data_IF_192377482195
#
_entry.id   IF_192377482195
#
_cell.length_a   1.000
_cell.length_b   1.000
_cell.length_c   1.000
_cell.angle_alpha   90.00
_cell.angle_beta   90.00
_cell.angle_gamma   90.00
#
_symmetry.space_group_name_H-M   'P 1'
#
loop_
_entity.id
_entity.type
_entity.pdbx_description
1 polymer ?
#
# COMPACT_ATOMS: atom_id res chain seq x y z
N UNK A 1 -10.79 -59.97 12.05
CA UNK A 1 -11.78 -58.62 11.31
C UNK A 1 -11.97 -58.16 12.78
N UNK A 2 -11.52 -56.66 12.62
CA UNK A 2 -11.80 -55.82 12.73
C UNK A 2 -11.45 -54.46 13.39
N UNK A 3 -10.30 -53.59 12.33
CA UNK A 3 -10.04 -52.25 12.31
C UNK A 3 -10.63 -50.95 13.43
N UNK A 4 -10.04 -50.83 14.31
CA UNK A 4 -10.63 -49.29 14.73
C UNK A 4 -9.28 -48.34 14.96
N UNK A 5 -8.74 -47.75 13.68
CA UNK A 5 -7.80 -46.60 13.41
C UNK A 5 -8.61 -45.26 13.86
N UNK A 6 -8.68 -45.12 14.97
CA UNK A 6 -9.37 -43.39 15.08
C UNK A 6 -8.58 -42.38 14.94
N UNK A 7 -8.89 -42.24 13.61
CA UNK A 7 -7.88 -40.71 12.86
C UNK A 7 -8.50 -39.26 13.15
N UNK A 8 -7.72 -38.98 14.11
CA UNK A 8 -8.46 -37.15 14.63
C UNK A 8 -7.64 -36.37 14.09
N UNK A 9 -8.38 -36.06 12.84
CA UNK A 9 -7.65 -35.31 12.12
C UNK A 9 -8.31 -33.81 12.85
N UNK A 10 -6.93 -33.06 13.49
CA UNK A 10 -6.32 -31.94 13.60
C UNK A 10 -6.79 -30.61 12.45
N UNK A 11 -8.06 -29.94 12.75
CA UNK A 11 -8.00 -29.04 11.44
C UNK A 11 -7.50 -27.74 12.01
N UNK A 12 -6.21 -27.46 11.66
CA UNK A 12 -5.18 -25.99 11.47
C UNK A 12 -5.85 -25.43 11.21
N UNK A 13 -6.44 -24.69 11.65
CA UNK A 13 -6.78 -22.79 11.81
C UNK A 13 -5.82 -22.16 11.30
N UNK A 14 -5.47 -22.10 9.81
CA UNK A 14 -4.67 -21.08 9.61
C UNK A 14 -5.07 -19.84 9.48
N UNK A 15 -5.13 -18.63 10.97
CA UNK A 15 -5.49 -17.44 10.82
C UNK A 15 -4.68 -16.58 9.76
N UNK A 16 -5.53 -16.35 8.79
CA UNK A 16 -4.86 -15.32 8.04
C UNK A 16 -5.05 -14.21 8.38
N UNK A 17 -3.87 -13.39 9.16
CA UNK A 17 -4.08 -12.64 9.27
C UNK A 17 -4.16 -11.47 8.73
N UNK A 18 -5.56 -10.41 8.05
CA UNK A 18 -6.19 -9.60 6.98
C UNK A 18 -5.04 -8.35 8.00
N UNK A 19 -3.94 -8.08 7.11
CA UNK A 19 -3.16 -6.92 7.59
C UNK A 19 -4.41 -5.58 6.96
N UNK A 20 -5.08 -5.41 7.76
CA UNK A 20 -5.60 -3.95 7.64
C UNK A 20 -4.82 -3.10 7.17
N UNK A 21 -4.64 -2.58 5.69
CA UNK A 21 -4.23 -1.31 5.28
C UNK A 21 -4.43 0.16 5.81
N UNK A 22 -3.82 0.57 6.40
CA UNK A 22 -3.51 1.70 7.34
C UNK A 22 -2.77 2.86 6.40
N UNK A 23 -3.83 3.59 5.64
CA UNK A 23 -3.04 4.60 4.87
C UNK A 23 -2.79 5.87 5.86
N UNK A 24 -2.16 6.86 5.96
CA UNK A 24 -2.12 8.21 6.38
C UNK A 24 -1.88 9.35 5.14
N UNK A 25 -1.71 10.56 5.86
CA UNK A 25 -1.49 11.83 5.39
C UNK A 25 -0.25 11.87 6.34
N UNK A 26 1.00 11.39 5.49
CA UNK A 26 2.06 11.94 6.55
C UNK A 26 2.97 13.00 5.97
N UNK A 27 4.17 14.00 6.61
CA UNK A 27 4.83 14.73 5.98
C UNK A 27 6.24 14.01 5.58
N UNK A 28 6.98 14.98 4.61
CA UNK A 28 7.65 14.35 4.00
C UNK A 28 9.03 15.49 4.26
N UNK A 29 10.07 15.63 4.70
CA UNK A 29 11.22 16.38 4.54
C UNK A 29 12.40 15.32 3.33
N UNK A 30 13.21 16.18 2.99
CA UNK A 30 13.96 15.44 1.90
C UNK A 30 13.64 13.86 1.77
N UNK A 31 12.70 13.36 1.49
CA UNK A 31 12.50 12.56 0.90
C UNK A 31 12.31 11.58 2.22
N UNK A 32 12.37 11.81 3.29
CA UNK A 32 11.93 10.98 4.32
C UNK A 32 10.90 11.16 5.82
N UNK A 33 10.03 10.41 5.55
CA UNK A 33 8.47 10.11 6.54
C UNK A 33 9.31 10.67 7.82
N UNK A 34 8.32 12.53 8.02
CA UNK A 34 9.00 12.98 9.70
C UNK A 34 7.56 12.73 11.16
N UNK A 35 6.40 12.36 10.33
CA UNK A 35 5.14 11.98 11.22
C UNK A 35 4.29 11.86 10.17
N UNK A 36 3.14 11.27 10.86
CA UNK A 36 1.94 11.00 10.01
C UNK A 36 0.81 11.39 11.32
N UNK A 37 -0.50 11.44 10.15
CA UNK A 37 -1.28 12.54 11.31
C UNK A 37 -2.76 11.44 11.09
N UNK A 38 -4.18 11.79 10.73
CA UNK A 38 -5.00 10.72 10.20
C UNK A 38 -5.23 10.04 9.43
N UNK A 39 -5.92 8.88 9.49
CA UNK A 39 -6.15 7.94 8.38
C UNK A 39 -6.36 8.91 6.73
N UNK A 40 -6.31 8.12 5.75
CA UNK A 40 -6.57 8.94 4.60
C UNK A 40 -7.96 8.62 4.51
N UNK A 41 -9.04 9.46 3.52
CA UNK A 41 -9.53 9.23 3.01
C UNK A 41 -9.98 10.11 1.78
N UNK A 42 -9.90 9.60 0.47
CA UNK A 42 -9.70 10.31 -0.84
C UNK A 42 -9.36 9.43 -1.94
N UNK A 43 -8.71 9.69 -2.77
CA UNK A 43 -7.98 9.11 -4.04
C UNK A 43 -6.15 9.66 -3.70
N UNK A 44 -5.43 7.78 -3.79
CA UNK A 44 -4.48 7.71 -4.21
C UNK A 44 -3.48 7.20 -4.88
N UNK A 45 -2.21 7.12 -5.15
CA UNK A 45 -1.75 6.01 -5.94
C UNK A 45 -1.11 5.15 -5.39
N UNK A 46 -1.58 3.94 -5.90
CA UNK A 46 -0.42 2.47 -4.76
C UNK A 46 -0.32 1.88 -6.00
N UNK A 47 0.50 0.85 -5.35
CA UNK A 47 0.95 -0.24 -5.83
C UNK A 47 0.09 -1.59 -5.87
N UNK A 48 -0.68 -1.85 -7.07
CA UNK A 48 -1.96 -2.82 -6.25
C UNK A 48 -1.83 -3.79 -7.95
N UNK A 49 -2.45 -5.31 -7.70
CA UNK A 49 -2.34 -6.35 -8.53
C UNK A 49 -1.23 -5.93 -10.04
N UNK A 50 0.04 -6.16 -9.57
CA UNK A 50 1.17 -5.45 -10.32
C UNK A 50 1.48 -4.29 -11.12
N UNK A 51 0.46 -3.74 -11.02
CA UNK A 51 0.94 -1.81 -11.34
C UNK A 51 0.20 -0.93 -10.21
N UNK A 52 0.72 0.35 -10.72
CA UNK A 52 0.32 1.26 -10.17
C UNK A 52 -1.12 1.83 -10.57
N UNK A 53 -1.88 2.33 -9.74
CA UNK A 53 -3.12 2.68 -10.02
C UNK A 53 -3.74 3.98 -8.83
N UNK A 54 -4.94 4.47 -9.85
CA UNK A 54 -5.35 5.13 -8.37
C UNK A 54 -6.54 4.28 -7.89
N UNK A 55 -6.44 4.67 -6.55
CA UNK A 55 -7.28 3.93 -5.61
C UNK A 55 -8.26 4.67 -4.70
N UNK A 56 -9.42 4.14 -4.32
CA UNK A 56 -9.95 5.09 -3.18
C UNK A 56 -9.76 4.36 -2.17
N UNK A 57 -9.98 5.37 -0.92
CA UNK A 57 -9.65 5.01 0.49
C UNK A 57 -10.94 5.54 1.78
N UNK A 58 -11.28 5.01 2.30
CA UNK A 58 -12.16 5.74 3.48
C UNK A 58 -11.46 5.07 4.86
N UNK A 59 -11.10 6.01 5.76
CA UNK A 59 -10.45 5.81 6.87
C UNK A 59 -9.24 4.73 6.73
N UNK A 60 -8.34 5.35 6.49
CA UNK A 60 -7.24 4.48 5.70
C UNK A 60 -6.95 3.17 5.17
N UNK A 61 -8.41 2.60 4.43
CA UNK A 61 -8.66 1.09 4.20
C UNK A 61 -8.95 1.13 2.66
N UNK A 62 -8.16 0.94 1.85
CA UNK A 62 -8.14 0.89 -0.13
C UNK A 62 -9.99 0.06 0.07
N UNK A 63 -10.87 0.68 -0.97
CA UNK A 63 -12.35 0.37 -0.96
C UNK A 63 -11.73 -0.14 -2.29
N UNK A 64 -11.36 0.36 -3.27
CA UNK A 64 -11.83 -0.15 -4.91
C UNK A 64 -10.12 0.70 -5.66
N UNK A 65 -9.90 0.11 -6.51
CA UNK A 65 -9.13 0.83 -7.66
C UNK A 65 -9.65 0.62 -8.83
N UNK A 66 -9.03 1.87 -9.69
CA UNK A 66 -9.31 2.57 -11.00
C UNK A 66 -8.09 1.66 -12.50
N UNK A 67 -8.50 2.14 -13.46
CA UNK A 67 -7.46 1.99 -14.71
C UNK A 67 -6.04 2.17 -13.99
N UNK A 68 -5.14 1.42 -14.72
CA UNK A 68 -3.10 2.12 -14.44
C UNK A 68 -3.29 3.56 -14.71
N UNK A 69 -2.39 3.99 -13.59
CA UNK A 69 -1.69 5.41 -13.30
C UNK A 69 -1.10 5.92 -14.72
N UNK A 70 -1.10 6.77 -15.18
CA UNK A 70 -0.02 8.04 -15.93
C UNK A 70 -0.16 8.97 -15.57
N UNK A 71 0.68 9.90 -15.16
CA UNK A 71 1.22 10.72 -14.40
C UNK A 71 2.37 10.90 -13.39
N UNK A 72 2.41 11.97 -12.39
CA UNK A 72 3.46 11.74 -11.24
C UNK A 72 2.56 11.60 -10.11
N UNK A 73 3.53 11.06 -9.31
CA UNK A 73 3.04 10.85 -7.75
C UNK A 73 4.72 10.70 -6.59
N UNK A 74 3.83 10.62 -5.38
CA UNK A 74 5.01 10.16 -5.22
C UNK A 74 4.97 9.02 -4.32
N UNK A 75 6.13 8.05 -4.14
CA UNK A 75 6.59 6.97 -4.17
C UNK A 75 8.10 6.59 -2.99
N UNK A 76 7.98 5.35 -2.60
CA UNK A 76 9.26 5.29 -1.66
C UNK A 76 9.81 4.31 -3.05
N UNK A 77 11.27 4.91 -3.56
CA UNK A 77 11.89 4.81 -4.28
C UNK A 77 13.59 4.52 -3.96
N UNK A 78 14.70 3.69 -3.66
CA UNK A 78 15.99 3.63 -3.63
C UNK A 78 15.86 4.17 -2.26
N UNK A 79 15.38 4.05 -1.48
CA UNK A 79 15.61 4.49 -0.15
C UNK A 79 14.99 5.79 0.63
N UNK A 80 14.27 6.76 -0.14
CA UNK A 80 13.38 8.01 0.11
C UNK A 80 12.19 8.07 -0.80
N UNK A 81 11.23 8.87 -0.36
CA UNK A 81 10.53 9.27 -1.16
C UNK A 81 10.74 10.13 -1.92
N UNK A 82 9.86 9.87 -2.96
CA UNK A 82 10.82 10.80 -4.54
C UNK A 82 8.96 11.15 -5.23
N UNK A 83 9.25 12.28 -6.40
CA UNK A 83 8.23 12.72 -7.13
C UNK A 83 8.37 11.75 -8.06
N UNK A 84 8.10 10.50 -8.88
CA UNK A 84 8.03 9.70 -10.05
C UNK A 84 7.12 9.86 -10.84
N UNK A 85 7.27 9.39 -12.06
CA UNK A 85 6.43 9.82 -12.69
C UNK A 85 6.53 8.07 -13.41
N UNK A 86 4.91 7.85 -14.34
CA UNK A 86 4.28 7.01 -14.54
C UNK A 86 3.63 6.91 -15.84
N UNK A 87 4.19 5.48 -16.58
CA UNK A 87 2.85 5.47 -17.66
C UNK A 87 2.34 4.25 -17.85
N UNK A 88 1.07 3.95 -17.88
CA UNK A 88 -0.17 2.62 -17.88
C UNK A 88 0.61 1.97 -16.96
N UNK A 89 0.47 2.53 -15.39
CA UNK A 89 0.59 2.09 -14.38
C UNK A 89 2.04 1.64 -13.97
N UNK A 90 3.29 1.77 -14.47
CA UNK A 90 4.89 1.69 -14.31
C UNK A 90 5.37 2.96 -14.61
N UNK A 91 6.31 2.36 -13.30
CA UNK A 91 7.25 3.59 -13.48
C UNK A 91 8.06 3.94 -14.35
N UNK A 92 8.68 5.09 -14.85
CA UNK A 92 9.37 5.66 -15.95
C UNK A 92 11.25 6.03 -15.48
N UNK A 93 10.46 6.81 -14.08
CA UNK A 93 11.75 7.86 -13.62
C UNK A 93 11.14 8.49 -12.54
N UNK A 94 12.26 9.26 -11.72
CA UNK A 94 12.39 9.46 -10.40
C UNK A 94 13.00 10.73 -10.44
N UNK A 95 12.18 11.95 -10.14
CA UNK A 95 13.01 12.93 -9.55
C UNK A 95 13.95 13.64 -8.28
N UNK A 96 13.89 14.85 -7.73
CA UNK A 96 14.22 15.06 -6.55
C UNK A 96 13.90 13.90 -5.46
N UNK A 97 13.92 14.21 -4.38
CA UNK A 97 13.50 13.80 -3.06
C UNK A 97 12.49 14.46 -2.45
N UNK A 98 11.14 13.71 -2.40
CA UNK A 98 9.72 14.84 -1.97
C UNK A 98 10.02 15.79 -0.55
N UNK A 99 9.47 16.64 -0.33
CA UNK A 99 9.28 17.54 0.41
C UNK A 99 7.70 18.20 0.60
N UNK A 100 7.28 18.18 1.37
CA UNK A 100 6.01 17.99 1.51
C UNK A 100 4.56 17.40 2.39
N UNK A 101 3.24 17.17 1.72
CA UNK A 101 2.32 15.82 2.61
C UNK A 101 2.00 14.69 1.62
N UNK A 102 1.88 13.66 1.75
CA UNK A 102 1.64 12.61 0.63
C UNK A 102 0.60 11.24 1.74
N UNK A 103 -0.15 10.63 1.29
CA UNK A 103 -1.03 9.71 1.88
C UNK A 103 -0.09 8.22 1.06
N UNK A 104 0.44 7.55 1.96
CA UNK A 104 1.10 6.18 1.83
C UNK A 104 0.63 5.44 3.43
N UNK A 105 0.76 4.81 2.54
CA UNK A 105 0.77 2.75 3.85
C UNK A 105 1.32 3.33 4.85
N UNK A 106 0.83 3.27 6.16
CA UNK A 106 1.90 3.80 7.57
C UNK A 106 2.08 2.47 8.17
N UNK A 107 3.11 1.95 7.55
CA UNK A 107 4.23 0.67 8.54
C UNK A 107 4.78 1.40 9.56
N UNK A 108 3.92 0.49 10.45
CA UNK A 108 4.79 0.76 11.66
C UNK A 108 6.11 -0.18 11.65
#
# INVERSE_FOLDING_TARGET
MKIRYLFTAAIALVSTTVFAEDYKICHFSAGMKTDCAEPFTGKTVIFDQGSYKICHFSAGMKTDCAEPFTGKTVIFDQGSYKICHFSAGMKTDCAEPFTGKAAILNQN
#
